data_IF_082355909633
#
_entry.id   IF_082355909633
#
_cell.length_a   1.000
_cell.length_b   1.000
_cell.length_c   1.000
_cell.angle_alpha   90.00
_cell.angle_beta   90.00
_cell.angle_gamma   90.00
#
_symmetry.space_group_name_H-M   'P 1'
#
loop_
_entity.id
_entity.type
_entity.pdbx_description
1 polymer ?
#
# COMPACT_ATOMS: atom_id res chain seq x y z
N UNK A 1 -38.40 -10.70 -13.87
CA UNK A 1 -37.42 -10.53 -12.74
C UNK A 1 -36.29 -11.47 -12.78
N UNK A 2 -36.35 -12.99 -12.20
CA UNK A 2 -35.46 -13.79 -11.60
C UNK A 2 -34.25 -14.12 -12.87
N UNK A 3 -34.72 -14.44 -14.06
CA UNK A 3 -34.07 -15.24 -15.47
C UNK A 3 -32.51 -13.96 -15.28
N UNK A 4 -33.27 -12.77 -15.66
CA UNK A 4 -32.76 -11.56 -16.37
C UNK A 4 -31.69 -10.94 -15.68
N UNK A 5 -31.95 -11.13 -13.95
CA UNK A 5 -30.70 -10.88 -13.09
C UNK A 5 -29.81 -11.67 -13.46
N UNK A 6 -30.25 -13.17 -12.73
CA UNK A 6 -28.71 -14.22 -13.14
C UNK A 6 -28.17 -14.06 -14.42
N UNK A 7 -28.94 -14.12 -15.16
CA UNK A 7 -27.90 -13.49 -16.47
C UNK A 7 -27.01 -12.39 -16.10
N UNK A 8 -27.30 -10.67 -15.81
CA UNK A 8 -26.76 -9.73 -15.93
C UNK A 8 -25.61 -10.51 -14.07
N UNK A 9 -25.38 -11.25 -13.73
CA UNK A 9 -25.18 -11.35 -12.30
C UNK A 9 -24.12 -12.55 -13.11
N UNK A 10 -24.47 -13.07 -13.97
CA UNK A 10 -23.51 -13.87 -14.22
C UNK A 10 -22.59 -13.36 -15.27
N UNK A 11 -23.09 -12.34 -16.16
CA UNK A 11 -22.05 -11.38 -17.45
C UNK A 11 -21.51 -10.48 -16.59
N UNK A 12 -21.74 -9.87 -15.85
CA UNK A 12 -20.83 -9.27 -14.47
C UNK A 12 -19.60 -9.79 -14.00
N UNK A 13 -19.97 -11.07 -13.64
CA UNK A 13 -18.92 -12.42 -12.87
C UNK A 13 -17.76 -12.55 -14.11
N UNK A 14 -18.15 -12.95 -15.68
CA UNK A 14 -17.15 -12.89 -16.56
C UNK A 14 -16.90 -11.73 -16.94
N UNK A 15 -17.21 -10.33 -16.69
CA UNK A 15 -16.85 -9.04 -17.06
C UNK A 15 -15.57 -8.61 -16.20
N UNK A 16 -15.74 -9.27 -14.63
CA UNK A 16 -15.15 -8.63 -13.87
C UNK A 16 -13.95 -9.55 -13.53
N UNK A 17 -14.08 -11.16 -13.71
CA UNK A 17 -12.88 -11.65 -14.07
C UNK A 17 -12.09 -11.37 -14.87
N UNK A 18 -12.72 -11.49 -16.30
CA UNK A 18 -11.69 -10.70 -17.61
C UNK A 18 -10.81 -9.40 -17.36
N UNK A 19 -11.72 -8.21 -16.56
CA UNK A 19 -11.09 -7.20 -16.06
C UNK A 19 -9.92 -7.14 -14.83
N UNK A 20 -10.15 -8.39 -14.17
CA UNK A 20 -8.86 -8.43 -13.25
C UNK A 20 -8.05 -9.06 -13.70
N UNK A 21 -8.15 -10.29 -14.29
CA UNK A 21 -7.15 -10.89 -15.54
C UNK A 21 -5.95 -9.78 -16.14
N UNK A 22 -6.80 -9.18 -16.75
CA UNK A 22 -6.27 -8.29 -17.72
C UNK A 22 -5.39 -7.29 -16.81
N UNK A 23 -6.18 -6.97 -15.59
CA UNK A 23 -5.27 -6.25 -15.13
C UNK A 23 -5.75 -4.71 -15.84
N UNK A 24 -6.83 -4.46 -16.36
CA UNK A 24 -7.11 -2.55 -16.63
C UNK A 24 -7.55 -2.10 -15.39
N UNK A 25 -8.19 -2.69 -14.15
CA UNK A 25 -8.01 -1.70 -12.97
C UNK A 25 -7.05 -2.07 -12.22
N UNK A 26 -6.29 -1.32 -12.05
CA UNK A 26 -4.87 -1.37 -11.05
C UNK A 26 -5.69 -0.25 -10.59
N UNK A 27 -6.23 -0.25 -8.99
CA UNK A 27 -6.24 1.01 -8.34
C UNK A 27 -4.82 1.84 -8.49
N UNK A 28 -5.06 3.23 -8.89
CA UNK A 28 -4.10 4.06 -9.07
C UNK A 28 -4.68 5.50 -7.74
N UNK A 29 -3.54 4.89 -6.93
CA UNK A 29 -3.87 5.38 -5.18
C UNK A 29 -2.52 6.92 -5.46
N UNK A 30 -3.18 7.83 -5.13
CA UNK A 30 -2.76 9.28 -5.37
C UNK A 30 -2.84 9.73 -4.09
N UNK A 31 -1.40 9.86 -3.70
CA UNK A 31 -1.03 10.27 -2.12
C UNK A 31 -1.07 11.92 -2.01
N UNK A 32 -2.22 11.97 -1.94
CA UNK A 32 -2.94 13.46 -2.36
C UNK A 32 -4.29 13.98 -2.47
N UNK A 33 -4.98 13.08 -2.17
CA UNK A 33 -6.71 13.09 -2.50
C UNK A 33 -7.24 13.01 -1.44
N UNK A 34 -8.37 12.36 -1.75
CA UNK A 34 -9.43 12.08 -0.08
C UNK A 34 -9.06 11.26 0.18
N UNK A 35 -8.71 9.62 -0.25
CA UNK A 35 -8.30 8.69 0.00
C UNK A 35 -7.50 8.46 1.68
N UNK A 36 -8.30 7.74 2.72
CA UNK A 36 -7.85 7.31 3.83
C UNK A 36 -6.82 5.89 3.46
N UNK A 37 -4.91 6.64 4.10
CA UNK A 37 -4.32 5.98 4.55
C UNK A 37 -4.33 4.99 5.08
N UNK A 38 -4.19 3.27 4.87
CA UNK A 38 -4.58 2.41 6.01
C UNK A 38 -3.90 2.91 7.64
N UNK A 39 -4.60 2.54 8.73
CA UNK A 39 -4.07 2.57 9.75
C UNK A 39 -2.91 1.74 9.91
N UNK A 40 -2.21 1.78 10.53
CA UNK A 40 -0.46 1.29 11.22
C UNK A 40 -1.00 -0.45 12.08
N UNK A 41 -0.40 -1.36 10.95
CA UNK A 41 -0.87 -2.75 11.69
C UNK A 41 -0.48 -2.54 13.38
N UNK A 42 -1.29 -3.53 14.12
CA UNK A 42 -1.12 -3.97 15.35
C UNK A 42 0.16 -4.48 15.36
N UNK A 43 0.74 -4.68 16.38
CA UNK A 43 2.21 -5.12 17.40
C UNK A 43 2.30 -6.89 16.42
N UNK A 44 1.37 -7.64 16.90
CA UNK A 44 1.10 -8.59 16.69
C UNK A 44 1.37 -9.24 14.70
N UNK A 45 0.26 -8.35 14.29
CA UNK A 45 0.29 -8.44 12.70
C UNK A 45 2.06 -7.95 12.04
N UNK A 46 2.14 -6.72 12.30
CA UNK A 46 3.52 -6.15 11.94
C UNK A 46 4.90 -7.22 12.35
N UNK A 47 4.57 -7.89 13.13
CA UNK A 47 5.65 -9.08 13.55
C UNK A 47 5.39 -10.32 12.75
N UNK A 48 3.84 -10.40 12.42
CA UNK A 48 3.73 -11.65 11.17
C UNK A 48 4.32 -11.39 9.94
N UNK A 49 4.11 -9.81 9.51
CA UNK A 49 4.65 -9.30 8.22
C UNK A 49 6.12 -9.77 8.27
N UNK A 50 6.52 -8.56 9.44
CA UNK A 50 7.89 -8.92 9.51
C UNK A 50 8.51 -10.11 9.15
N UNK A 51 8.56 -11.67 9.95
CA UNK A 51 8.59 -13.06 9.54
C UNK A 51 8.75 -13.32 8.20
N UNK A 52 7.26 -12.90 7.10
CA UNK A 52 7.33 -13.09 5.89
C UNK A 52 8.29 -12.43 4.82
N UNK A 53 8.67 -11.14 5.71
CA UNK A 53 9.96 -10.32 4.24
C UNK A 53 10.44 -10.98 3.59
N UNK A 54 10.91 -12.17 4.08
CA UNK A 54 12.45 -12.24 2.74
C UNK A 54 11.82 -13.12 1.75
N UNK A 55 10.42 -13.67 2.18
CA UNK A 55 10.01 -14.81 1.04
C UNK A 55 8.44 -14.23 0.36
N UNK A 56 8.20 -12.76 0.39
CA UNK A 56 7.00 -12.25 0.02
C UNK A 56 6.85 -11.02 -0.09
N UNK A 57 6.75 -10.48 -1.41
CA UNK A 57 6.66 -9.49 -1.88
C UNK A 57 4.98 -8.72 -1.70
N UNK A 58 3.77 -9.54 -1.50
CA UNK A 58 3.27 -9.04 -0.98
C UNK A 58 2.99 -8.84 0.48
N UNK A 59 3.86 -9.01 1.80
CA UNK A 59 4.28 -8.84 3.08
C UNK A 59 5.15 -7.27 2.87
N UNK A 60 5.90 -7.13 1.33
CA UNK A 60 6.87 -6.23 1.49
C UNK A 60 5.70 -4.90 0.88
N UNK A 61 5.03 -5.00 -0.30
CA UNK A 61 3.72 -4.21 0.07
C UNK A 61 2.69 -3.82 1.04
N UNK A 62 1.93 -4.87 1.63
CA UNK A 62 1.49 -4.47 3.32
C UNK A 62 2.47 -3.77 4.03
N UNK A 63 3.57 -4.68 4.70
CA UNK A 63 4.34 -3.44 5.35
C UNK A 63 4.82 -1.72 4.85
N UNK A 64 4.87 -1.82 3.58
CA UNK A 64 4.71 0.20 2.69
C UNK A 64 3.46 0.34 3.05
N UNK A 65 2.53 0.01 2.72
CA UNK A 65 1.20 0.64 2.79
C UNK A 65 1.47 1.19 3.77
N UNK A 66 0.54 0.26 4.93
CA UNK A 66 0.59 0.84 6.10
C UNK A 66 1.05 1.91 7.17
N UNK A 67 2.61 2.27 6.38
CA UNK A 67 3.65 3.02 6.84
C UNK A 67 3.84 3.90 6.03
N UNK A 68 3.04 4.47 4.95
CA UNK A 68 2.79 5.74 3.81
C UNK A 68 1.94 6.99 4.93
N UNK A 69 1.58 6.26 5.75
CA UNK A 69 1.03 7.37 6.74
C UNK A 69 1.39 8.50 7.31
N UNK A 70 2.98 7.56 7.67
CA UNK A 70 4.09 8.16 8.68
C UNK A 70 5.14 9.13 7.46
N UNK A 71 5.14 8.38 6.33
CA UNK A 71 5.69 9.41 5.06
C UNK A 71 4.69 10.82 5.22
N UNK A 72 4.04 10.58 5.31
CA UNK A 72 2.72 11.70 4.99
C UNK A 72 3.03 12.72 6.08
N UNK A 73 3.01 12.61 7.06
CA UNK A 73 3.18 13.12 8.61
C UNK A 73 5.06 13.60 8.46
N UNK A 74 5.64 12.81 8.37
CA UNK A 74 7.02 13.29 8.11
C UNK A 74 7.35 14.73 6.98
N UNK A 75 6.66 14.47 5.83
CA UNK A 75 6.67 15.43 4.75
C UNK A 75 5.95 16.48 5.23
N UNK A 76 4.81 16.74 5.59
CA UNK A 76 4.38 18.05 6.14
C UNK A 76 4.89 18.85 6.90
N UNK A 77 5.92 18.45 8.01
CA UNK A 77 7.21 18.77 8.70
C UNK A 77 7.79 19.29 7.92
N UNK A 78 8.23 19.24 6.83
CA UNK A 78 9.13 20.10 5.92
C UNK A 78 8.69 20.89 4.95
N UNK A 79 7.17 21.12 4.70
CA UNK A 79 6.26 22.06 4.49
C UNK A 79 6.87 23.42 4.15
N UNK A 80 8.04 23.89 5.03
CA UNK A 80 8.25 25.24 5.55
C UNK A 80 9.83 25.24 4.36
N UNK A 81 10.15 24.50 3.97
CA UNK A 81 11.28 24.61 3.21
C UNK A 81 11.22 25.14 2.16
N UNK A 82 9.82 25.25 1.48
CA UNK A 82 9.73 25.52 -0.28
C UNK A 82 9.70 24.87 -1.25
N UNK A 83 9.62 23.56 -0.87
CA UNK A 83 9.79 22.18 -1.68
C UNK A 83 8.23 21.64 -1.69
N UNK A 84 7.90 20.97 -2.72
CA UNK A 84 6.93 20.88 -3.17
C UNK A 84 6.17 19.71 -1.76
N UNK A 85 5.59 19.67 -1.38
CA UNK A 85 4.74 18.28 0.16
C UNK A 85 4.69 17.57 -1.29
N UNK A 86 4.24 17.07 -2.34
CA UNK A 86 4.15 16.16 -3.13
C UNK A 86 5.78 14.85 -3.36
N UNK A 87 6.48 16.00 -3.56
CA UNK A 87 8.18 15.93 -3.98
C UNK A 87 9.12 15.15 -2.73
N UNK A 88 8.57 15.58 -1.38
CA UNK A 88 8.85 15.01 -0.35
C UNK A 88 8.17 13.76 0.16
N UNK A 89 7.09 13.54 -0.04
CA UNK A 89 6.01 12.28 -0.33
C UNK A 89 6.88 11.16 -1.20
N UNK A 90 7.14 11.68 -2.32
CA UNK A 90 7.43 11.00 -3.13
C UNK A 90 8.95 10.51 -2.70
N UNK A 91 9.66 11.00 -2.42
CA UNK A 91 11.10 10.90 -2.18
C UNK A 91 10.94 10.13 -0.42
N UNK A 92 10.30 10.28 -0.10
CA UNK A 92 9.78 9.52 1.77
C UNK A 92 9.55 8.19 1.17
N UNK A 93 8.74 8.15 0.45
CA UNK A 93 7.96 7.13 0.03
C UNK A 93 9.45 5.81 -0.49
N UNK A 94 9.79 6.66 -1.58
CA UNK A 94 11.32 5.62 -2.47
C UNK A 94 12.23 5.08 -0.87
N UNK A 95 12.55 5.98 0.00
CA UNK A 95 13.40 5.83 0.95
C UNK A 95 12.60 4.21 1.68
N UNK A 96 11.70 4.58 2.14
CA UNK A 96 10.55 3.74 2.73
C UNK A 96 10.54 2.45 1.99
N UNK A 97 10.20 2.48 0.60
CA UNK A 97 10.38 0.87 -0.06
C UNK A 97 12.32 0.61 -0.18
N UNK A 98 13.15 1.32 -0.04
CA UNK A 98 14.23 1.05 -0.05
C UNK A 98 14.27 0.48 1.41
N UNK A 99 13.68 0.89 2.47
CA UNK A 99 14.20 0.38 3.74
C UNK A 99 13.52 -0.92 4.05
N UNK A 100 12.22 -0.91 3.88
CA UNK A 100 12.01 -2.34 3.77
C UNK A 100 12.24 -3.38 3.00
N UNK A 101 13.22 -3.11 1.68
CA UNK A 101 13.48 -4.18 0.84
C UNK A 101 14.71 -4.43 1.60
N UNK A 102 15.51 -4.05 2.34
CA UNK A 102 17.10 -3.82 2.88
C UNK A 102 16.95 -4.21 4.37
N UNK A 103 15.79 -4.43 5.00
CA UNK A 103 15.63 -5.17 6.31
C UNK A 103 15.70 -6.19 6.35
N UNK A 104 16.41 -6.57 7.73
CA UNK A 104 16.60 -7.66 7.86
C UNK A 104 15.97 -7.92 9.75
N UNK A 105 15.15 -8.94 9.91
CA UNK A 105 14.73 -8.87 10.99
C UNK A 105 15.76 -9.83 12.23
N UNK A 106 16.60 -10.49 11.58
CA UNK A 106 17.93 -11.05 12.51
C UNK A 106 19.00 -9.74 12.80
N UNK A 107 18.98 -8.74 12.36
CA UNK A 107 19.87 -7.52 12.80
C UNK A 107 18.86 -7.20 14.22
N UNK A 108 19.46 -7.41 15.17
CA UNK A 108 18.58 -6.88 16.64
C UNK A 108 18.71 -5.17 16.54
N UNK A 109 18.16 -4.49 16.30
CA UNK A 109 17.83 -3.14 15.94
C UNK A 109 16.67 -3.12 17.12
N UNK A 110 17.13 -2.24 18.17
CA UNK A 110 16.48 -1.85 19.19
C UNK A 110 15.21 -1.22 18.91
N UNK A 111 14.02 -1.85 19.69
CA UNK A 111 13.02 -1.22 19.48
C UNK A 111 12.92 -0.15 20.25
#
# INVERSE_FOLDING_TARGET
MSLINFVKDFLKRIFNFFIDKLRIAQDIFYIGGSDTLPPPLSQDEEREIINRLKDSDEAKSILIEHNLRLVVYLAKKFESTGINVEDLISIGTIGLIKAVNTFKAEKNIKR
#
